data_IF_828646408744
#
_entry.id   IF_828646408744
#
_cell.length_a   1.000
_cell.length_b   1.000
_cell.length_c   1.000
_cell.angle_alpha   90.00
_cell.angle_beta   90.00
_cell.angle_gamma   90.00
#
_symmetry.space_group_name_H-M   'P 1'
#
loop_
_entity.id
_entity.type
_entity.pdbx_description
1 polymer ?
#
# COMPACT_ATOMS: atom_id res chain seq x y z
N UNK A 1 -13.04 0.39 -5.17
CA UNK A 1 -12.69 -1.08 -5.19
C UNK A 1 -13.75 -1.66 -4.85
N UNK A 2 -14.07 -2.32 -5.40
CA UNK A 2 -15.56 -3.45 -4.89
C UNK A 2 -16.58 -2.68 -4.82
N UNK A 3 -17.04 -1.79 -6.47
CA UNK A 3 -18.00 -0.79 -6.43
C UNK A 3 -18.04 0.46 -5.10
N UNK A 4 -17.31 0.42 -4.43
CA UNK A 4 -16.84 1.62 -3.03
C UNK A 4 -16.05 2.75 -3.35
N UNK A 5 -16.39 4.04 -3.70
CA UNK A 5 -15.55 5.20 -3.85
C UNK A 5 -14.98 5.23 -2.49
N UNK A 6 -13.48 5.70 -2.79
CA UNK A 6 -12.62 6.15 -1.17
C UNK A 6 -11.88 7.02 -1.85
N UNK A 7 -12.10 8.28 -0.86
CA UNK A 7 -11.52 9.78 -1.46
C UNK A 7 -10.65 9.88 -0.48
N UNK A 8 -9.86 9.03 0.27
CA UNK A 8 -8.89 8.82 1.10
C UNK A 8 -7.86 7.64 0.92
N UNK A 9 -6.66 7.72 1.55
CA UNK A 9 -5.80 6.76 1.36
C UNK A 9 -6.32 5.34 2.37
N UNK A 10 -6.05 4.28 1.69
CA UNK A 10 -6.71 2.88 2.20
C UNK A 10 -5.48 2.08 2.05
N UNK A 11 -6.17 0.67 2.97
CA UNK A 11 -4.80 -0.58 2.92
C UNK A 11 -6.03 -1.43 2.76
N UNK A 12 -5.94 -2.25 1.60
CA UNK A 12 -6.75 -3.27 0.83
C UNK A 12 -5.89 -4.56 1.76
N UNK A 13 -6.21 -5.37 2.66
CA UNK A 13 -6.02 -6.91 3.04
C UNK A 13 -6.08 -7.70 2.05
N UNK A 14 -5.03 -8.61 2.30
CA UNK A 14 -5.33 -9.82 1.75
C UNK A 14 -6.28 -10.71 1.46
N UNK A 15 -7.39 -10.66 2.35
CA UNK A 15 -9.05 -10.83 2.67
C UNK A 15 -9.59 -9.99 1.88
N UNK A 16 -9.32 -9.11 1.27
CA UNK A 16 -10.16 -8.25 0.74
C UNK A 16 -11.16 -7.02 1.39
N UNK A 17 -10.92 -7.15 2.95
CA UNK A 17 -10.88 -6.26 3.46
C UNK A 17 -10.34 -4.71 3.53
N UNK A 18 -10.88 -3.33 3.85
CA UNK A 18 -10.35 -2.18 3.75
C UNK A 18 -10.46 -1.86 4.32
N UNK A 19 -8.91 -1.22 5.14
CA UNK A 19 -9.08 -0.04 6.36
C UNK A 19 -8.54 1.37 5.96
N UNK A 20 -8.56 2.51 6.25
CA UNK A 20 -7.73 3.43 6.57
C UNK A 20 -6.37 3.16 6.22
N UNK A 21 -6.02 4.03 5.58
CA UNK A 21 -4.20 4.31 5.83
C UNK A 21 -3.87 4.88 7.15
N UNK A 22 -2.82 4.32 8.35
CA UNK A 22 -2.30 5.01 9.30
C UNK A 22 -1.25 5.97 8.95
N UNK A 23 -1.64 7.00 7.77
CA UNK A 23 -0.47 7.68 8.34
C UNK A 23 0.55 9.17 9.14
N UNK A 24 -0.49 8.64 9.96
CA UNK A 24 0.47 9.35 11.57
C UNK A 24 1.79 8.56 12.00
N UNK A 25 1.96 7.17 11.53
CA UNK A 25 2.62 6.29 11.77
C UNK A 25 3.93 7.10 11.15
N UNK A 26 4.09 7.18 9.72
CA UNK A 26 4.92 7.63 8.76
C UNK A 26 5.35 9.05 9.55
N UNK A 27 4.79 10.00 9.84
CA UNK A 27 4.77 11.38 9.86
C UNK A 27 5.35 11.29 11.30
N UNK A 28 4.97 10.55 12.48
CA UNK A 28 5.64 10.67 13.81
C UNK A 28 7.19 10.39 13.34
N UNK A 29 7.76 9.31 12.58
CA UNK A 29 8.60 9.04 12.32
C UNK A 29 9.80 10.03 11.51
N UNK A 30 9.33 10.25 10.26
CA UNK A 30 9.79 11.19 9.03
C UNK A 30 9.44 13.11 9.09
N UNK A 31 8.41 12.88 10.05
CA UNK A 31 8.25 14.35 10.05
C UNK A 31 6.84 14.71 8.75
N UNK A 32 6.74 13.84 7.77
CA UNK A 32 5.94 13.66 6.64
C UNK A 32 5.60 11.82 6.44
N UNK A 33 4.13 12.20 5.85
CA UNK A 33 3.27 11.01 5.17
C UNK A 33 3.95 10.74 4.09
N UNK A 34 5.00 11.55 3.10
CA UNK A 34 5.44 11.27 2.17
C UNK A 34 6.34 10.16 1.99
N UNK A 35 6.95 9.32 3.25
CA UNK A 35 7.99 8.89 3.24
C UNK A 35 7.20 7.70 4.51
N UNK A 36 7.40 6.36 3.41
CA UNK A 36 6.51 5.14 4.50
C UNK A 36 7.10 4.74 5.53
N UNK A 37 6.97 4.57 6.66
CA UNK A 37 7.68 3.72 7.57
C UNK A 37 7.17 2.97 7.39
N UNK A 38 8.00 1.64 7.53
CA UNK A 38 8.14 0.15 7.72
C UNK A 38 6.67 -0.19 8.86
N UNK A 39 6.22 0.08 9.76
CA UNK A 39 5.65 0.13 10.32
C UNK A 39 4.29 0.50 10.20
N UNK A 40 4.29 1.09 9.02
CA UNK A 40 2.43 1.10 8.45
C UNK A 40 2.77 -0.50 7.41
N UNK A 41 3.78 -1.01 7.03
CA UNK A 41 3.74 -2.11 6.15
C UNK A 41 3.84 -3.29 6.80
N UNK A 42 4.28 -3.68 8.21
CA UNK A 42 4.74 -4.87 8.86
C UNK A 42 3.00 -5.23 9.57
N UNK A 43 2.03 -4.43 9.76
CA UNK A 43 0.90 -5.20 10.05
C UNK A 43 0.14 -6.55 8.44
N UNK A 44 0.42 -5.90 7.36
CA UNK A 44 0.24 -6.72 6.21
C UNK A 44 0.99 -7.69 6.29
N UNK A 45 2.55 -7.60 6.74
CA UNK A 45 3.06 -8.83 6.51
C UNK A 45 2.79 -10.20 7.09
N UNK A 46 2.44 -9.55 8.22
CA UNK A 46 1.38 -10.95 9.37
C UNK A 46 0.53 -11.36 8.26
N UNK A 47 -0.11 -10.87 7.50
CA UNK A 47 -1.17 -11.46 6.80
C UNK A 47 -0.71 -12.59 5.65
N UNK A 48 0.97 -12.57 5.73
CA UNK A 48 1.19 -13.62 4.49
C UNK A 48 0.77 -13.35 3.24
N UNK A 49 1.00 -12.07 2.99
CA UNK A 49 0.70 -11.96 1.20
C UNK A 49 1.98 -12.32 0.73
N UNK A 50 1.89 -12.68 -0.70
CA UNK A 50 3.32 -13.17 -1.64
C UNK A 50 3.68 -11.93 -2.31
N UNK A 51 2.63 -10.77 -2.04
CA UNK A 51 3.28 -9.25 -2.68
C UNK A 51 2.51 -8.57 -2.29
N UNK A 52 3.21 -7.25 -1.34
CA UNK A 52 2.59 -5.78 -1.09
C UNK A 52 3.10 -4.99 -2.37
N UNK A 53 1.72 -4.12 -2.75
CA UNK A 53 1.70 -3.28 -3.92
C UNK A 53 1.48 -1.80 -3.08
N UNK A 54 2.61 -1.16 -3.00
CA UNK A 54 2.49 0.78 -2.71
C UNK A 54 1.94 1.19 -3.79
N UNK A 55 0.70 1.83 -3.80
CA UNK A 55 0.55 3.29 -4.84
C UNK A 55 1.00 4.20 -4.04
N UNK A 56 1.58 4.80 -5.32
CA UNK A 56 2.57 6.02 -4.39
C UNK A 56 1.96 7.38 -4.62
N UNK A 57 0.75 7.34 -4.58
CA UNK A 57 0.14 8.95 -5.46
C UNK A 57 0.17 8.69 -7.23
N UNK A 58 -0.53 9.79 -7.74
CA UNK A 58 -1.10 10.05 -8.87
C UNK A 58 0.19 10.35 -9.36
N UNK A 59 1.05 10.69 -8.77
CA UNK A 59 2.66 11.35 -9.38
C UNK A 59 3.78 10.72 -9.05
N UNK A 60 3.38 9.52 -7.92
CA UNK A 60 4.30 8.63 -7.56
C UNK A 60 5.54 9.71 -6.50
N UNK A 61 5.06 10.39 -5.85
CA UNK A 61 6.15 10.69 -5.11
C UNK A 61 6.08 10.64 -3.68
N UNK A 62 5.68 9.56 -3.11
CA UNK A 62 5.54 8.66 -1.59
C UNK A 62 6.42 7.52 -2.17
N UNK A 63 7.50 7.41 -1.53
CA UNK A 63 8.48 6.88 -1.12
C UNK A 63 8.68 5.94 -0.06
N UNK A 64 9.36 4.87 -0.14
CA UNK A 64 9.62 4.42 1.28
C UNK A 64 10.91 4.40 1.48
N UNK A 65 10.49 4.88 3.55
CA UNK A 65 11.68 5.16 4.04
C UNK A 65 12.62 3.94 3.93
N UNK A 66 13.73 3.60 5.21
CA UNK A 66 14.08 2.62 5.29
C UNK A 66 13.46 1.18 6.00
N UNK A 67 13.61 0.37 5.45
CA UNK A 67 12.82 -1.40 5.05
C UNK A 67 13.54 -1.87 5.33
N UNK A 68 13.28 -3.20 6.73
CA UNK A 68 14.22 -4.30 6.62
C UNK A 68 13.56 -5.84 6.62
N UNK A 69 12.15 -5.60 6.89
CA UNK A 69 11.33 -6.52 6.62
C UNK A 69 11.23 -7.51 5.14
N UNK A 70 11.66 -8.88 5.16
CA UNK A 70 11.78 -9.35 3.67
C UNK A 70 10.41 -9.91 3.30
N UNK A 71 9.75 -9.04 2.30
CA UNK A 71 8.79 -9.20 2.05
C UNK A 71 8.74 -8.51 0.50
N UNK A 72 7.94 -8.94 -0.35
CA UNK A 72 8.06 -8.47 -1.75
C UNK A 72 7.32 -7.50 -2.16
N UNK A 73 7.73 -6.60 -2.38
CA UNK A 73 7.25 -4.82 -1.95
C UNK A 73 7.08 -4.17 -3.10
N UNK A 74 6.33 -3.99 -4.19
CA UNK A 74 6.57 -3.32 -5.86
C UNK A 74 5.72 -2.12 -5.12
N UNK A 75 6.83 -1.11 -5.46
CA UNK A 75 6.09 0.77 -5.64
C UNK A 75 5.95 0.77 -7.03
N UNK A 76 4.71 1.42 -7.36
CA UNK A 76 3.98 2.35 -8.50
C UNK A 76 3.10 3.39 -8.27
N UNK A 77 3.31 4.32 -9.09
CA UNK A 77 2.45 4.87 -9.44
C UNK A 77 0.96 5.03 -9.49
N UNK A 78 -0.10 5.43 -8.34
CA UNK A 78 -1.56 4.62 -8.22
C UNK A 78 -1.97 4.18 -9.09
N UNK A 79 -2.34 4.54 -10.57
CA UNK A 79 -2.87 4.44 -11.51
C UNK A 79 -1.78 2.46 -12.00
N UNK A 80 -1.06 2.77 -12.06
CA UNK A 80 -0.32 1.42 -12.50
C UNK A 80 -0.13 0.36 -11.59
N UNK A 81 0.32 0.83 -9.85
CA UNK A 81 -0.38 -0.02 -8.77
C UNK A 81 -1.65 -0.67 -8.55
N UNK A 82 -2.80 0.25 -9.33
CA UNK A 82 -4.11 -0.71 -9.14
C UNK A 82 -4.29 -1.98 -10.17
N UNK A 83 -3.86 -1.20 -11.20
CA UNK A 83 -3.76 -2.95 -12.21
C UNK A 83 -2.98 -3.51 -11.95
N UNK A 84 -1.73 -4.02 -11.62
CA UNK A 84 -0.81 -4.57 -11.09
C UNK A 84 -1.74 -5.33 -9.87
N UNK A 85 -2.32 -5.06 -9.34
CA UNK A 85 -3.02 -5.22 -7.79
C UNK A 85 -3.83 -5.87 -8.61
N UNK A 86 -4.94 -5.90 -9.18
CA UNK A 86 -6.10 -6.68 -10.11
C UNK A 86 -5.32 -7.45 -11.17
N UNK A 87 -4.21 -7.62 -11.81
CA UNK A 87 -3.53 -8.55 -12.29
C UNK A 87 -3.32 -9.49 -11.45
N UNK A 88 -2.61 -9.37 -10.15
CA UNK A 88 -2.40 -10.55 -9.45
C UNK A 88 -3.68 -10.84 -8.36
N UNK A 89 -4.30 -10.44 -8.36
CA UNK A 89 -5.50 -10.84 -7.75
C UNK A 89 -6.28 -11.77 -8.36
N UNK A 90 -6.52 -11.34 -10.07
CA UNK A 90 -6.84 -12.32 -10.87
C UNK A 90 -6.56 -13.69 -11.54
N UNK A 91 -4.94 -13.35 -10.87
CA UNK A 91 -3.93 -14.68 -11.14
C UNK A 91 -4.57 -15.49 -9.57
N UNK A 92 -5.01 -15.20 -8.91
CA UNK A 92 -4.95 -16.29 -7.45
C UNK A 92 -4.21 -15.80 -6.80
N UNK A 93 -3.38 -14.89 -6.76
CA UNK A 93 -2.16 -14.56 -5.65
C UNK A 93 -2.91 -14.22 -4.54
N UNK A 94 -2.20 -13.84 -3.15
CA UNK A 94 -2.15 -13.26 -2.10
C UNK A 94 -1.67 -11.93 -2.10
N UNK A 95 -2.47 -10.90 -2.41
CA UNK A 95 -1.92 -9.67 -2.42
C UNK A 95 -2.51 -8.59 -1.78
N UNK A 96 -1.86 -7.77 -1.26
CA UNK A 96 -2.63 -6.78 -0.14
C UNK A 96 -1.80 -5.64 -0.73
N UNK A 97 -2.48 -4.29 -0.76
CA UNK A 97 -1.94 -2.77 -0.88
C UNK A 97 -2.15 -2.11 -0.17
N UNK A 98 -1.06 -0.90 -0.22
CA UNK A 98 -1.33 0.29 0.17
C UNK A 98 -1.47 1.43 -0.32
N UNK A 99 -2.55 2.34 -0.92
CA UNK A 99 -3.11 3.51 -1.73
C UNK A 99 -3.02 4.82 -1.03
N UNK A 100 -1.98 5.43 -1.73
CA UNK A 100 -2.15 6.77 -1.78
C UNK A 100 -2.76 7.29 -2.79
N UNK A 101 -3.85 8.26 -2.70
CA UNK A 101 -4.95 8.59 -3.87
C UNK A 101 -4.90 10.10 -4.12
N UNK A 102 -3.67 10.69 -3.78
CA UNK A 102 -3.23 11.68 -3.51
C UNK A 102 -1.92 12.26 -4.78
N UNK A 103 -1.43 13.20 -4.59
CA UNK A 103 -0.10 13.52 -5.56
C UNK A 103 0.92 12.55 -5.25
#
# INVERSE_FOLDING_TARGET
YDEKKYNRDIIVHVDGNVTPRKKEISRRKYGTSHIMAEEEIEPLVHEKPETIIVGSGVHGALRLGEISIDADIIVLPTCKAVKKYNQLRGEGKKVAAIVHVTC
#
